data_IF_040133246765
#
_entry.id   IF_040133246765
#
_cell.length_a   1.000
_cell.length_b   1.000
_cell.length_c   1.000
_cell.angle_alpha   90.00
_cell.angle_beta   90.00
_cell.angle_gamma   90.00
#
_symmetry.space_group_name_H-M   'P 1'
#
loop_
_entity.id
_entity.type
_entity.pdbx_description
1 polymer ?
#
# COMPACT_ATOMS: atom_id res chain seq x y z
N UNK A 1 26.17 -7.50 -13.22
CA UNK A 1 27.53 -7.18 -11.50
C UNK A 1 25.99 -6.17 -11.22
N UNK A 2 25.01 -6.48 -10.35
CA UNK A 2 23.90 -5.07 -9.55
C UNK A 2 24.52 -4.38 -8.84
N UNK A 3 24.86 -2.79 -8.58
CA UNK A 3 25.45 -1.93 -7.62
C UNK A 3 24.60 -2.30 -6.30
N UNK A 4 25.38 -2.86 -5.78
CA UNK A 4 24.40 -2.36 -4.05
C UNK A 4 24.45 -0.61 -4.17
N UNK A 5 22.98 -0.69 -3.70
CA UNK A 5 22.33 0.71 -3.62
C UNK A 5 23.29 1.78 -2.38
N UNK A 6 23.61 2.46 -2.87
CA UNK A 6 23.89 3.57 -1.97
C UNK A 6 23.03 3.89 -0.74
N UNK A 7 23.10 4.72 0.75
CA UNK A 7 22.60 5.16 1.62
C UNK A 7 21.50 5.97 0.66
N UNK A 8 22.28 7.09 -0.35
CA UNK A 8 21.54 7.74 -0.76
C UNK A 8 19.78 7.62 -1.57
N UNK A 9 20.99 6.62 -2.76
CA UNK A 9 20.28 5.86 -3.12
C UNK A 9 18.21 4.76 -2.69
N UNK A 10 18.70 4.15 -1.58
CA UNK A 10 17.95 3.55 -0.50
C UNK A 10 16.71 5.06 -0.11
N UNK A 11 17.13 6.37 0.35
CA UNK A 11 15.85 7.25 1.30
C UNK A 11 15.82 7.60 -0.18
N UNK A 12 16.78 7.78 -1.23
CA UNK A 12 15.36 8.06 -2.36
C UNK A 12 14.23 7.41 -2.75
N UNK A 13 14.60 5.93 -2.68
CA UNK A 13 13.37 4.80 -2.97
C UNK A 13 12.50 4.69 -2.32
N UNK A 14 12.74 4.97 -1.02
CA UNK A 14 11.78 5.27 0.09
C UNK A 14 10.64 6.29 0.08
N UNK A 15 11.77 7.71 -0.04
CA UNK A 15 10.63 8.67 -0.34
C UNK A 15 9.78 8.51 -2.03
N UNK A 16 10.46 7.75 -2.96
CA UNK A 16 9.76 7.67 -3.98
C UNK A 16 8.86 6.68 -4.27
N UNK A 17 8.82 5.58 -3.31
CA UNK A 17 7.71 4.52 -2.84
C UNK A 17 6.50 5.36 -1.53
N UNK A 18 7.04 6.38 -0.74
CA UNK A 18 5.75 7.47 -0.47
C UNK A 18 4.96 8.00 -0.87
N UNK A 19 5.79 8.62 -1.91
CA UNK A 19 5.18 9.46 -2.85
C UNK A 19 4.01 8.41 -3.54
N UNK A 20 4.38 7.60 -4.17
CA UNK A 20 3.48 6.71 -5.09
C UNK A 20 2.31 6.49 -4.17
N UNK A 21 2.37 6.03 -2.88
CA UNK A 21 1.68 5.15 -1.93
C UNK A 21 0.50 6.44 -1.75
N UNK A 22 1.23 7.76 -1.11
CA UNK A 22 0.66 8.53 -0.77
C UNK A 22 -0.27 9.40 -1.60
N UNK A 23 -0.03 9.71 -2.79
CA UNK A 23 -0.89 10.73 -3.87
C UNK A 23 -0.74 10.12 -5.39
N UNK A 24 0.40 9.30 -5.55
CA UNK A 24 0.24 8.45 -7.30
C UNK A 24 -0.29 7.44 -6.88
N UNK A 25 0.13 6.30 -8.04
CA UNK A 25 -0.21 4.91 -7.82
C UNK A 25 1.69 3.70 -7.37
N UNK A 26 1.38 2.62 -6.96
CA UNK A 26 1.88 1.85 -6.77
C UNK A 26 1.86 0.86 -8.11
N UNK A 27 3.12 0.46 -8.80
CA UNK A 27 2.86 -0.71 -9.68
C UNK A 27 2.85 -2.35 -8.57
N UNK A 28 1.25 -3.55 -8.97
CA UNK A 28 1.23 -4.52 -8.17
C UNK A 28 2.38 -5.45 -9.00
N UNK A 29 1.32 -6.44 -8.49
CA UNK A 29 1.57 -7.69 -9.29
C UNK A 29 1.03 -8.19 -10.86
N UNK A 30 0.35 -6.87 -10.95
CA UNK A 30 -0.91 -7.09 -12.54
C UNK A 30 -2.22 -8.04 -12.22
N UNK A 31 -2.34 -8.65 -10.87
CA UNK A 31 -3.77 -9.47 -11.09
C UNK A 31 -4.83 -7.98 -11.10
N UNK A 32 -5.75 -8.92 -11.74
CA UNK A 32 -7.25 -8.56 -11.62
C UNK A 32 -7.70 -8.21 -10.33
N UNK A 33 -8.99 -7.09 -10.56
CA UNK A 33 -9.37 -6.70 -8.74
C UNK A 33 -10.07 -7.83 -9.00
N UNK A 34 -10.22 -8.59 -7.90
CA UNK A 34 -11.28 -9.68 -7.56
C UNK A 34 -12.96 -9.47 -7.38
N UNK A 35 -13.26 -8.20 -7.45
CA UNK A 35 -14.98 -7.60 -7.88
C UNK A 35 -15.03 -7.89 -8.89
N UNK A 36 -14.30 -7.69 -9.62
CA UNK A 36 -14.55 -8.09 -11.45
C UNK A 36 -15.55 -6.88 -11.86
N UNK A 37 -16.86 -7.16 -13.00
CA UNK A 37 -17.89 -6.86 -13.01
C UNK A 37 -19.03 -6.26 -11.93
N UNK A 38 -18.49 -6.72 -10.95
CA UNK A 38 -19.20 -5.99 -9.72
C UNK A 38 -19.64 -4.48 -9.40
N UNK A 39 -18.42 -3.98 -9.46
CA UNK A 39 -18.48 -2.56 -9.73
C UNK A 39 -19.19 -1.90 -10.68
N UNK A 40 -19.40 -2.51 -11.37
CA UNK A 40 -20.09 -1.79 -12.66
C UNK A 40 -21.52 -1.55 -12.74
N UNK A 41 -22.41 -2.01 -12.00
CA UNK A 41 -23.67 -2.05 -11.14
C UNK A 41 -24.22 -1.96 -10.10
N UNK A 42 -24.21 -0.55 -9.53
CA UNK A 42 -24.63 -0.16 -8.50
C UNK A 42 -26.28 0.10 -8.73
N UNK A 43 -27.04 -0.56 -8.18
CA UNK A 43 -27.78 -0.13 -8.23
C UNK A 43 -28.85 1.50 -7.21
N UNK A 44 -29.26 2.41 -7.59
CA UNK A 44 -29.40 3.83 -7.02
C UNK A 44 -30.18 3.74 -5.92
N UNK A 45 -30.85 2.68 -5.81
CA UNK A 45 -31.64 2.83 -4.65
C UNK A 45 -30.84 2.51 -3.18
N UNK A 46 -29.77 2.26 -3.25
CA UNK A 46 -28.72 1.79 -2.11
C UNK A 46 -28.15 2.54 -1.94
N UNK A 47 -28.26 4.12 -1.58
CA UNK A 47 -27.13 5.27 -1.61
C UNK A 47 -26.63 5.32 -0.38
N UNK A 48 -27.13 4.80 0.88
CA UNK A 48 -26.55 5.09 2.53
C UNK A 48 -25.71 3.65 2.66
N UNK A 49 -26.12 2.37 2.36
CA UNK A 49 -25.30 1.47 2.33
C UNK A 49 -23.90 1.40 1.40
N UNK A 50 -24.25 2.15 0.24
CA UNK A 50 -22.90 2.40 -0.28
C UNK A 50 -21.81 2.83 0.15
N UNK A 51 -22.53 4.39 0.90
CA UNK A 51 -21.47 5.36 1.79
C UNK A 51 -20.83 4.45 2.69
N UNK A 52 -21.56 3.89 3.18
CA UNK A 52 -21.21 3.23 4.73
C UNK A 52 -20.28 2.25 4.47
N UNK A 53 -20.74 1.28 3.27
CA UNK A 53 -19.27 0.36 2.97
C UNK A 53 -17.83 1.03 2.05
N UNK A 54 -18.23 2.54 1.43
CA UNK A 54 -17.41 3.25 1.31
C UNK A 54 -16.37 3.58 2.17
N UNK A 55 -17.20 3.97 3.54
CA UNK A 55 -16.59 4.45 5.17
C UNK A 55 -15.60 3.49 5.54
N UNK A 56 -16.30 1.83 5.43
CA UNK A 56 -15.11 0.93 5.55
C UNK A 56 -14.29 0.64 4.99
N UNK A 57 -14.35 0.86 3.42
CA UNK A 57 -13.11 0.46 2.56
C UNK A 57 -12.12 1.55 3.00
N UNK A 58 -12.45 2.52 2.99
CA UNK A 58 -11.31 3.61 3.49
C UNK A 58 -10.44 3.28 4.68
N UNK A 59 -11.09 2.42 5.73
CA UNK A 59 -10.45 2.00 6.65
C UNK A 59 -9.39 0.71 6.53
N UNK A 60 -9.97 -0.17 5.39
CA UNK A 60 -8.80 -1.17 4.45
C UNK A 60 -7.86 -0.61 3.57
N UNK A 61 -8.11 0.64 3.23
CA UNK A 61 -7.09 1.88 2.13
C UNK A 61 -6.30 2.21 2.95
N UNK A 62 -6.44 2.70 4.25
CA UNK A 62 -5.46 2.82 4.95
C UNK A 62 -4.85 1.95 5.64
N UNK A 63 -5.40 0.79 5.87
CA UNK A 63 -4.44 -0.89 6.45
C UNK A 63 -3.22 -0.79 4.99
N UNK A 64 -3.66 -1.01 4.16
CA UNK A 64 -2.92 -1.31 2.54
C UNK A 64 -1.38 -0.21 2.57
N UNK A 65 -2.00 1.04 2.72
CA UNK A 65 -1.19 2.13 2.90
C UNK A 65 -0.08 2.17 3.84
N UNK A 66 -0.65 1.68 5.21
CA UNK A 66 0.43 1.45 6.59
C UNK A 66 1.23 0.27 6.04
N UNK A 67 0.53 -0.95 5.56
CA UNK A 67 1.56 -2.20 5.24
C UNK A 67 2.69 -1.72 4.21
N UNK A 68 2.26 -1.00 2.91
CA UNK A 68 3.47 -0.52 2.34
C UNK A 68 4.40 0.31 2.94
N UNK A 69 4.48 1.05 3.94
CA UNK A 69 4.90 1.52 5.00
C UNK A 69 5.94 0.57 5.73
N UNK A 70 5.44 -0.67 6.04
CA UNK A 70 6.21 -1.51 6.85
C UNK A 70 7.04 -2.35 6.12
N UNK A 71 6.67 -3.01 4.76
CA UNK A 71 7.50 -3.55 4.19
C UNK A 71 8.69 -2.29 3.86
N UNK A 72 8.39 -1.36 3.26
CA UNK A 72 9.79 -0.43 3.05
C UNK A 72 10.69 -0.07 4.16
N UNK A 73 9.88 0.17 5.34
CA UNK A 73 10.70 0.20 6.30
C UNK A 73 11.50 -0.76 6.60
N UNK A 74 10.80 -2.25 6.28
CA UNK A 74 11.89 -4.10 6.79
C UNK A 74 12.98 -3.66 5.53
N UNK A 75 12.39 -3.55 4.22
CA UNK A 75 13.70 -3.59 2.89
C UNK A 75 14.99 -2.40 3.19
N UNK A 76 14.77 -1.29 3.92
CA UNK A 76 15.50 -0.22 4.11
C UNK A 76 16.50 -0.89 4.69
N UNK A 77 17.51 -1.57 5.50
CA UNK A 77 18.11 -2.32 6.32
C UNK A 77 18.40 -3.84 6.01
N UNK A 78 17.39 -4.70 5.72
CA UNK A 78 17.37 -6.18 5.24
C UNK A 78 18.38 -6.12 4.08
N UNK A 79 19.73 -7.08 3.99
CA UNK A 79 20.42 -7.44 3.17
C UNK A 79 19.95 -8.64 2.88
N UNK A 80 19.32 -9.97 3.77
CA UNK A 80 19.38 -11.14 3.15
C UNK A 80 18.96 -11.30 2.07
N UNK A 81 19.15 -11.84 0.88
CA UNK A 81 18.49 -11.65 -0.81
C UNK A 81 17.59 -12.52 -0.41
N UNK A 82 17.13 -13.84 0.27
CA UNK A 82 15.66 -14.35 0.83
C UNK A 82 14.61 -13.26 1.10
N UNK A 83 15.32 -12.80 2.09
CA UNK A 83 14.20 -11.63 2.96
C UNK A 83 13.80 -10.57 2.17
N UNK A 84 14.55 -10.33 1.54
CA UNK A 84 14.48 -8.91 0.84
C UNK A 84 13.73 -9.49 -0.50
N UNK A 85 13.52 -10.29 -1.18
CA UNK A 85 12.44 -10.69 -2.14
C UNK A 85 11.61 -11.17 -1.98
N UNK A 86 11.30 -11.90 -0.77
CA UNK A 86 9.91 -12.08 -0.01
C UNK A 86 8.89 -10.42 0.37
N UNK A 87 9.71 -9.71 0.95
CA UNK A 87 9.53 -8.49 1.26
C UNK A 87 8.80 -7.43 0.08
N UNK A 88 9.82 -7.46 -1.08
CA UNK A 88 9.59 -6.94 -2.56
C UNK A 88 8.06 -7.53 -3.08
N UNK A 89 7.73 -8.90 -2.68
CA UNK A 89 7.14 -9.56 -3.05
C UNK A 89 5.59 -9.10 -2.68
N UNK A 90 5.68 -9.39 -1.50
CA UNK A 90 4.58 -8.86 -0.16
C UNK A 90 4.01 -8.08 -0.40
N UNK A 91 4.91 -6.52 -0.78
CA UNK A 91 4.82 -5.39 -0.91
C UNK A 91 4.20 -5.29 -2.34
N UNK A 92 4.28 -5.75 -3.61
CA UNK A 92 3.66 -6.13 -4.76
C UNK A 92 2.25 -6.46 -4.62
N UNK A 93 2.36 -7.40 -3.94
CA UNK A 93 0.71 -8.34 -3.57
C UNK A 93 -0.14 -6.85 -3.05
N UNK A 94 0.25 -6.32 -2.16
CA UNK A 94 -0.83 -5.32 -1.25
C UNK A 94 -0.55 -3.71 -2.15
N UNK A 95 0.18 -3.65 -3.32
CA UNK A 95 -0.27 -2.65 -4.29
C UNK A 95 -1.30 -3.06 -4.67
N UNK A 96 -1.73 -4.25 -5.05
CA UNK A 96 -2.95 -4.61 -5.94
C UNK A 96 -4.11 -4.30 -4.70
N UNK A 97 -3.63 -4.50 -3.35
CA UNK A 97 -4.76 -4.27 -2.76
C UNK A 97 -5.48 -2.83 -2.36
N UNK A 98 -4.15 -2.34 -2.30
CA UNK A 98 -4.62 -0.51 -2.32
C UNK A 98 -5.34 -0.21 -3.30
N UNK A 99 -4.62 -0.47 -4.87
CA UNK A 99 -5.44 -0.34 -6.02
C UNK A 99 -6.64 -0.76 -6.21
N UNK A 100 -6.99 -1.71 -5.38
CA UNK A 100 -8.36 -2.07 -5.55
C UNK A 100 -9.23 -1.43 -4.71
N UNK A 101 -9.22 -1.00 -3.27
CA UNK A 101 -9.38 -0.99 -2.34
C UNK A 101 -9.75 1.00 -2.90
N UNK A 102 -8.96 1.56 -3.73
CA UNK A 102 -9.21 2.58 -4.31
C UNK A 102 -10.30 2.58 -5.36
N UNK A 103 -9.84 1.45 -6.09
CA UNK A 103 -11.32 1.58 -7.02
C UNK A 103 -12.39 1.45 -6.56
N UNK A 104 -12.77 0.92 -5.20
CA UNK A 104 -14.00 0.63 -4.72
C UNK A 104 -14.56 1.50 -4.33
N UNK A 105 -13.31 2.74 -3.39
CA UNK A 105 -13.43 4.12 -3.01
C UNK A 105 -14.02 5.06 -3.65
N UNK A 106 -13.40 4.97 -5.08
CA UNK A 106 -14.08 5.75 -6.06
C UNK A 106 -15.36 5.60 -6.65
N UNK A 107 -15.77 4.43 -6.91
CA UNK A 107 -16.87 3.33 -7.29
C UNK A 107 -18.58 4.16 -6.49
N UNK A 108 -17.63 3.83 -4.93
CA UNK A 108 -18.73 4.39 -4.01
C UNK A 108 -18.52 5.57 -3.44
N UNK A 109 -17.76 6.68 -4.25
CA UNK A 109 -17.98 8.15 -4.10
C UNK A 109 -17.13 8.35 -2.95
N UNK A 110 -16.68 7.88 -2.30
CA UNK A 110 -15.76 7.83 -0.85
C UNK A 110 -14.46 8.30 -1.33
N UNK A 111 -13.39 8.96 -0.29
CA UNK A 111 -12.31 9.43 -0.53
C UNK A 111 -11.75 8.36 0.27
N UNK A 112 -10.10 8.54 -0.09
CA UNK A 112 -8.93 8.49 0.46
C UNK A 112 -9.01 8.84 2.09
N UNK A 113 -7.78 8.71 3.09
CA UNK A 113 -8.00 8.97 4.48
C UNK A 113 -7.28 10.36 3.85
N UNK A 114 -7.27 11.45 5.01
CA UNK A 114 -6.01 12.61 4.80
C UNK A 114 -4.93 12.15 5.44
N UNK A 115 -5.15 11.31 6.43
CA UNK A 115 -4.14 10.49 7.49
C UNK A 115 -3.48 9.32 7.03
N UNK A 116 -3.80 9.17 5.74
CA UNK A 116 -2.75 8.15 4.77
C UNK A 116 -0.89 8.56 4.74
N UNK A 117 -0.87 10.04 4.67
CA UNK A 117 0.97 10.10 4.96
C UNK A 117 1.44 10.17 6.51
N UNK A 118 0.72 10.13 7.31
CA UNK A 118 0.63 9.52 9.07
C UNK A 118 0.78 7.94 8.83
N UNK A 119 -0.18 7.34 8.33
CA UNK A 119 -0.11 5.82 8.82
C UNK A 119 0.97 5.32 8.04
N UNK A 120 1.43 5.89 6.82
CA UNK A 120 2.22 4.93 6.31
C UNK A 120 3.85 5.35 6.87
N UNK A 121 4.20 6.50 7.11
CA UNK A 121 4.96 6.87 8.30
C UNK A 121 5.23 5.78 9.66
N UNK A 122 3.88 5.60 10.17
CA UNK A 122 3.74 5.13 11.18
C UNK A 122 4.26 3.42 11.27
N UNK A 123 3.87 2.88 9.82
CA UNK A 123 4.14 1.03 9.32
C UNK A 123 5.69 1.48 9.04
N UNK A 124 6.09 2.50 8.23
CA UNK A 124 7.23 2.56 7.85
C UNK A 124 8.72 2.49 8.74
N UNK A 125 7.77 3.37 10.35
CA UNK A 125 8.86 3.36 11.52
C UNK A 125 8.90 1.92 12.10
N UNK A 126 7.73 1.46 12.58
CA UNK A 126 7.57 0.20 13.13
C UNK A 126 8.51 -1.11 12.01
N UNK A 127 8.53 -1.38 10.92
CA UNK A 127 9.12 -1.55 10.03
C UNK A 127 10.98 -1.83 10.20
N UNK A 128 11.23 -0.52 10.24
CA UNK A 128 12.32 -0.09 10.55
C UNK A 128 12.99 -0.75 11.72
N UNK A 129 12.34 -0.80 12.73
CA UNK A 129 12.89 -1.13 14.14
C UNK A 129 12.22 -2.62 14.12
N UNK A 130 11.54 -3.13 13.65
CA UNK A 130 11.53 -4.48 13.54
C UNK A 130 12.86 -4.75 13.06
N UNK A 131 13.26 -4.47 11.88
CA UNK A 131 14.54 -5.17 10.75
C UNK A 131 15.46 -5.03 11.60
N UNK A 132 16.09 -3.81 12.63
CA UNK A 132 17.05 -3.37 13.40
C UNK A 132 17.02 -4.31 14.59
N UNK A 133 16.23 -5.04 14.84
CA UNK A 133 15.90 -5.85 16.04
C UNK A 133 15.86 -7.58 15.87
N UNK A 134 15.98 -7.43 14.17
CA UNK A 134 16.07 -8.81 13.58
C UNK A 134 17.40 -9.98 13.94
N UNK A 135 17.04 -10.92 13.88
CA UNK A 135 18.46 -11.92 14.30
C UNK A 135 19.00 -11.82 12.95
#
# INVERSE_FOLDING_TARGET
MVKALSFLDKVLCSVDNFLKTSVGSLDGTGRDNPAGSSLKHGDSQQTEKLEKAGNLMRVNHSGEVAAQGLYQGQLFFENNATIVNYLRHAAKEEADHLRWTEEYLRFASSRKSYLNPLWYWAGFSLGLYMQQRGP
#
